data_IF_423345838236
#
_entry.id   IF_423345838236
#
_cell.length_a   1.000
_cell.length_b   1.000
_cell.length_c   1.000
_cell.angle_alpha   90.00
_cell.angle_beta   90.00
_cell.angle_gamma   90.00
#
_symmetry.space_group_name_H-M   'P 1'
#
loop_
_entity.id
_entity.type
_entity.pdbx_description
1 polymer ?
#
# COMPACT_ATOMS: atom_id res chain seq x y z
N UNK A 1 -1.34 2.69 -8.03
CA UNK A 1 -1.37 3.48 -6.80
C UNK A 1 -2.54 2.85 -5.93
N UNK A 2 -2.42 2.48 -4.53
CA UNK A 2 -3.23 1.82 -4.01
C UNK A 2 -3.55 2.70 -2.86
N UNK A 3 -5.01 3.12 -2.84
CA UNK A 3 -5.31 3.95 -1.11
C UNK A 3 -5.74 3.49 -0.48
N UNK A 4 -5.32 2.92 1.46
CA UNK A 4 -6.04 2.55 1.97
C UNK A 4 -7.26 3.26 2.41
N UNK A 5 -8.08 1.51 2.91
CA UNK A 5 -9.14 1.76 3.08
C UNK A 5 -10.50 3.44 2.23
N UNK A 6 -10.33 3.22 1.07
CA UNK A 6 -10.89 4.05 -0.21
C UNK A 6 -11.29 3.22 -1.22
N UNK A 7 -12.52 3.41 -1.55
CA UNK A 7 -12.63 2.44 -2.59
C UNK A 7 -13.35 3.77 -3.57
N UNK A 8 -12.59 4.39 -4.27
CA UNK A 8 -12.56 5.31 -5.25
C UNK A 8 -12.38 5.28 -7.23
N UNK A 9 -12.87 5.91 -7.48
CA UNK A 9 -12.69 6.28 -9.20
C UNK A 9 -11.90 7.26 -9.11
N UNK A 10 -10.60 7.42 -9.34
CA UNK A 10 -9.45 8.41 -9.80
C UNK A 10 -8.98 8.87 -11.22
N UNK A 11 -9.97 8.07 -11.75
CA UNK A 11 -9.88 8.48 -13.56
C UNK A 11 -10.22 9.82 -13.96
N UNK A 12 -9.55 10.48 -14.21
CA UNK A 12 -9.49 12.03 -14.49
C UNK A 12 -9.64 13.25 -13.91
N UNK A 13 -8.86 12.45 -12.33
CA UNK A 13 -8.73 13.33 -11.45
C UNK A 13 -7.14 13.68 -11.28
N UNK A 14 -6.59 15.09 -10.86
CA UNK A 14 -5.60 15.16 -10.02
C UNK A 14 -5.57 15.10 -8.83
N UNK A 15 -4.66 14.33 -8.57
CA UNK A 15 -4.35 14.32 -7.10
C UNK A 15 -2.80 14.54 -6.46
N UNK A 16 -2.21 14.62 -5.88
CA UNK A 16 -1.13 15.59 -5.18
C UNK A 16 -1.01 14.25 -3.86
N UNK A 17 0.02 13.98 -4.19
CA UNK A 17 0.93 12.48 -3.67
C UNK A 17 2.59 13.32 -2.75
N UNK A 18 2.57 12.62 -1.86
CA UNK A 18 3.75 13.00 -0.99
C UNK A 18 4.85 12.29 -0.53
N UNK A 19 6.08 11.91 -0.86
CA UNK A 19 6.67 10.47 -0.65
C UNK A 19 7.40 10.63 1.30
N UNK A 20 6.77 10.02 1.70
CA UNK A 20 7.16 9.53 3.32
C UNK A 20 8.30 8.82 3.78
N UNK A 21 7.85 7.38 3.37
CA UNK A 21 8.86 6.41 3.60
C UNK A 21 8.99 5.87 2.20
N UNK A 22 9.99 4.71 2.23
CA UNK A 22 10.14 4.11 0.84
C UNK A 22 10.36 2.50 1.78
N UNK A 23 9.33 1.68 1.23
CA UNK A 23 9.55 0.36 2.59
C UNK A 23 10.09 -0.84 1.89
N UNK A 24 10.44 -0.62 0.85
CA UNK A 24 11.11 -1.72 0.29
C UNK A 24 11.47 -1.62 -1.51
N UNK A 25 12.67 -2.06 -1.81
CA UNK A 25 13.10 -1.98 -3.61
C UNK A 25 11.99 -3.46 -4.68
N UNK A 26 11.65 -3.23 -5.29
CA UNK A 26 11.41 -4.41 -6.31
C UNK A 26 11.52 -5.74 -6.11
N UNK A 27 11.18 -6.41 -6.01
CA UNK A 27 11.34 -7.87 -5.92
C UNK A 27 10.64 -9.06 -7.09
N UNK A 28 11.27 -9.32 -7.33
CA UNK A 28 10.33 -10.53 -7.96
C UNK A 28 9.72 -12.00 -7.36
N UNK A 29 9.05 -12.39 -7.00
CA UNK A 29 8.57 -13.63 -6.68
C UNK A 29 8.43 -14.71 -7.02
N UNK A 30 8.43 -15.54 -6.64
CA UNK A 30 8.30 -17.15 -7.40
C UNK A 30 6.72 -17.56 -7.28
N UNK A 31 5.80 -16.60 -6.96
CA UNK A 31 4.01 -17.17 -7.29
C UNK A 31 3.26 -15.97 -6.35
N UNK A 32 2.16 -16.14 -7.15
CA UNK A 32 0.90 -15.09 -6.93
C UNK A 32 0.64 -14.73 -5.26
N UNK A 33 0.84 -16.04 -4.68
CA UNK A 33 0.52 -16.08 -2.87
C UNK A 33 1.34 -15.27 -2.47
N UNK A 34 2.61 -15.18 -2.73
CA UNK A 34 4.20 -15.03 -2.19
C UNK A 34 3.77 -13.42 -2.30
N UNK A 35 3.49 -12.83 -3.83
CA UNK A 35 3.14 -11.38 -3.76
C UNK A 35 1.73 -10.89 -3.02
N UNK A 36 1.32 -11.69 -2.98
CA UNK A 36 -0.22 -11.40 -2.49
C UNK A 36 0.06 -11.18 -0.55
N UNK A 37 1.09 -11.58 -0.27
CA UNK A 37 1.40 -12.13 1.15
C UNK A 37 2.16 -10.98 1.26
N UNK A 38 3.48 -10.44 0.56
CA UNK A 38 4.30 -9.95 0.73
C UNK A 38 3.52 -7.64 0.47
N UNK A 39 2.30 -7.85 -0.60
CA UNK A 39 1.76 -6.98 -0.56
C UNK A 39 0.69 -6.66 0.54
N UNK A 40 -0.02 -7.43 1.72
CA UNK A 40 -0.48 -7.33 2.91
C UNK A 40 0.82 -7.09 4.21
N UNK A 41 1.82 -7.49 3.85
CA UNK A 41 2.89 -6.82 4.79
C UNK A 41 3.30 -5.48 4.74
N UNK A 42 3.59 -5.28 3.41
CA UNK A 42 3.57 -3.67 2.88
C UNK A 42 2.88 -2.87 3.38
N UNK A 43 1.27 -2.92 3.36
CA UNK A 43 -0.09 -2.26 3.52
C UNK A 43 0.23 -2.46 5.60
N UNK A 44 0.39 -3.24 6.23
CA UNK A 44 0.48 -3.37 7.15
C UNK A 44 1.80 -2.54 7.74
N UNK A 45 3.31 -2.58 6.57
CA UNK A 45 4.19 -1.78 7.51
C UNK A 45 3.36 0.02 7.15
N UNK A 46 2.92 -0.08 6.29
CA UNK A 46 2.28 1.39 5.98
C UNK A 46 1.67 1.85 6.98
N UNK A 47 0.79 0.84 7.38
CA UNK A 47 -0.93 1.71 8.67
C UNK A 47 0.21 1.81 9.65
N UNK A 48 1.60 1.56 10.25
CA UNK A 48 2.18 1.57 11.25
C UNK A 48 3.27 2.56 11.05
N UNK A 49 3.39 2.50 10.06
CA UNK A 49 4.54 3.82 9.78
C UNK A 49 3.40 5.09 9.85
N UNK A 50 2.46 5.62 9.46
CA UNK A 50 1.11 6.78 9.56
C UNK A 50 0.51 6.22 11.43
N UNK A 51 0.86 5.22 12.13
CA UNK A 51 -0.06 5.27 13.47
C UNK A 51 -1.45 4.94 13.01
N UNK A 52 -1.88 4.42 11.67
CA UNK A 52 -3.29 4.06 11.53
C UNK A 52 -3.75 2.96 12.20
N UNK A 53 -4.19 2.83 13.19
CA UNK A 53 -5.34 1.31 13.64
C UNK A 53 -5.66 1.27 12.87
N UNK A 54 -6.18 0.04 12.33
CA UNK A 54 -6.96 -0.75 11.32
C UNK A 54 -8.26 -0.46 12.31
N UNK A 55 -9.67 -0.19 11.54
CA UNK A 55 -10.93 0.12 12.67
C UNK A 55 -11.08 -1.74 12.55
N UNK A 56 -11.49 -1.73 13.85
CA UNK A 56 -12.25 -3.42 13.76
C UNK A 56 -13.65 -3.88 12.68
#
# INVERSE_FOLDING_TARGET
>A
MHLLDVAMDLYGRHIQVVLRKKIRNEQRFASLDELKAQIARDELTAREFFGLTKPA
#
